data_IF_285154214784
#
_entry.id   IF_285154214784
#
_cell.length_a   1.000
_cell.length_b   1.000
_cell.length_c   1.000
_cell.angle_alpha   90.00
_cell.angle_beta   90.00
_cell.angle_gamma   90.00
#
_symmetry.space_group_name_H-M   'P 1'
#
loop_
_entity.id
_entity.type
_entity.pdbx_description
1 polymer ?
#
# COMPACT_ATOMS: atom_id res chain seq x y z
N UNK A 1 -36.20 17.03 -10.06
CA UNK A 1 -35.45 16.82 -8.67
C UNK A 1 -36.20 15.96 -7.69
N UNK A 2 -35.55 14.56 -7.68
CA UNK A 2 -36.11 13.55 -6.98
C UNK A 2 -36.21 13.84 -4.99
N UNK A 3 -37.03 13.97 -4.64
CA UNK A 3 -36.63 14.44 -3.06
C UNK A 3 -36.20 13.27 -2.13
N UNK A 4 -35.31 12.68 -2.93
CA UNK A 4 -34.81 11.12 -2.02
C UNK A 4 -34.20 11.70 -0.63
N UNK A 5 -33.57 11.23 0.36
CA UNK A 5 -32.96 11.10 1.73
C UNK A 5 -32.29 9.88 1.99
N UNK A 6 -32.24 8.88 0.31
CA UNK A 6 -31.31 7.94 0.51
C UNK A 6 -30.70 7.64 -1.06
N UNK A 7 -29.60 7.31 -0.28
CA UNK A 7 -28.79 7.11 -2.34
C UNK A 7 -29.80 6.07 -3.09
N UNK A 8 -29.78 6.10 -4.54
CA UNK A 8 -30.37 5.20 -5.85
C UNK A 8 -29.64 3.91 -5.48
N UNK A 9 -28.19 3.74 -5.02
CA UNK A 9 -27.53 2.65 -4.97
C UNK A 9 -27.55 2.59 -3.53
N UNK A 10 -27.44 1.15 -2.38
CA UNK A 10 -27.10 0.86 -1.24
C UNK A 10 -25.33 1.11 -0.92
N UNK A 11 -25.20 1.56 0.39
CA UNK A 11 -23.61 2.03 0.24
C UNK A 11 -22.87 0.81 1.10
N UNK A 12 -21.52 0.44 0.40
CA UNK A 12 -20.90 -0.90 0.54
C UNK A 12 -20.32 -0.32 1.66
N UNK A 13 -20.23 -0.76 2.91
CA UNK A 13 -18.63 -0.19 3.99
C UNK A 13 -18.40 -1.72 4.02
N UNK A 14 -16.72 -0.74 4.17
CA UNK A 14 -15.55 -1.98 4.08
C UNK A 14 -14.44 -2.17 5.20
N UNK A 15 -13.97 -2.49 5.94
CA UNK A 15 -12.82 -2.48 7.17
C UNK A 15 -11.42 -3.34 6.69
N UNK A 16 -11.01 -3.00 5.54
CA UNK A 16 -10.02 -3.75 4.62
C UNK A 16 -9.54 -2.97 3.43
N UNK A 17 -8.53 -3.48 3.07
CA UNK A 17 -7.57 -3.07 1.55
C UNK A 17 -7.76 -4.47 0.71
N UNK A 18 -7.95 -3.96 -0.85
CA UNK A 18 -7.55 -4.88 -1.99
C UNK A 18 -5.87 -4.61 -2.59
N UNK A 19 -4.99 -5.46 -2.24
CA UNK A 19 -3.52 -5.93 -3.25
C UNK A 19 -3.39 -6.83 -3.63
N UNK A 20 -3.27 -6.69 -5.05
CA UNK A 20 -2.95 -7.53 -6.07
C UNK A 20 -2.21 -7.67 -7.16
N UNK A 21 -0.96 -8.69 -7.07
CA UNK A 21 0.04 -8.62 -8.15
C UNK A 21 -0.34 -8.63 -9.39
N UNK A 22 0.12 -7.67 -10.11
CA UNK A 22 -0.83 -7.98 -11.24
C UNK A 22 -0.02 -8.33 -12.21
N UNK A 23 1.32 -8.09 -12.33
CA UNK A 23 2.62 -8.91 -12.82
C UNK A 23 3.67 -8.23 -12.01
N UNK A 24 4.91 -9.50 -12.17
CA UNK A 24 6.14 -8.83 -12.21
C UNK A 24 7.14 -9.13 -13.02
N UNK A 25 8.35 -8.44 -12.66
CA UNK A 25 9.76 -8.98 -13.70
C UNK A 25 10.58 -8.60 -12.37
N UNK A 26 10.52 -9.81 -11.83
CA UNK A 26 11.29 -9.45 -10.21
C UNK A 26 11.66 -10.80 -9.87
N UNK A 27 12.85 -11.22 -9.60
CA UNK A 27 13.53 -12.74 -9.03
C UNK A 27 14.82 -11.94 -8.23
N UNK A 28 15.17 -13.32 -6.76
CA UNK A 28 16.38 -12.69 -6.66
C UNK A 28 17.68 -12.83 -8.09
N UNK A 29 17.20 -13.79 -8.67
CA UNK A 29 18.57 -13.80 -9.59
C UNK A 29 18.80 -12.98 -10.63
N UNK A 30 18.05 -11.46 -10.61
CA UNK A 30 17.44 -10.27 -11.63
C UNK A 30 18.99 -9.30 -10.42
N UNK A 31 18.87 -9.23 -8.62
CA UNK A 31 19.88 -8.84 -8.26
C UNK A 31 20.95 -9.34 -8.32
N UNK A 32 21.39 -10.42 -8.54
CA UNK A 32 23.17 -11.40 -8.75
C UNK A 32 23.25 -10.99 -9.65
N UNK A 33 22.61 -11.03 -10.77
CA UNK A 33 23.05 -10.57 -12.60
C UNK A 33 23.67 -9.28 -12.24
N UNK A 34 22.60 -8.49 -11.84
CA UNK A 34 22.89 -6.84 -11.82
C UNK A 34 24.15 -6.36 -11.17
N UNK A 35 24.57 -6.98 -9.87
CA UNK A 35 25.48 -6.64 -9.26
C UNK A 35 26.43 -6.98 -9.88
N UNK A 36 26.28 -8.38 -10.68
CA UNK A 36 27.75 -8.69 -11.46
C UNK A 36 28.32 -8.33 -12.41
N UNK A 37 27.53 -7.20 -12.88
CA UNK A 37 28.12 -6.69 -14.22
C UNK A 37 29.18 -5.89 -13.66
N UNK A 38 28.87 -5.24 -12.35
CA UNK A 38 30.58 -5.03 -12.35
C UNK A 38 31.80 -5.31 -12.11
N UNK A 39 32.13 -6.45 -12.13
CA UNK A 39 33.03 -7.00 -12.11
C UNK A 39 33.63 -8.10 -13.06
N UNK A 40 32.53 -8.79 -13.31
CA UNK A 40 32.39 -9.62 -14.83
C UNK A 40 32.20 -8.90 -16.40
N UNK A 41 32.10 -8.06 -16.30
CA UNK A 41 31.75 -7.06 -17.43
C UNK A 41 30.85 -7.24 -18.68
N UNK A 42 30.29 -9.08 -18.36
CA UNK A 42 29.95 -9.65 -19.76
C UNK A 42 28.82 -9.82 -19.49
N UNK A 43 27.71 -9.74 -20.96
CA UNK A 43 25.87 -10.12 -20.32
C UNK A 43 25.81 -11.82 -20.73
N UNK A 44 27.03 -12.33 -20.79
CA UNK A 44 26.98 -14.07 -20.57
C UNK A 44 26.45 -14.59 -19.06
N UNK A 45 26.79 -13.27 -18.04
CA UNK A 45 26.37 -13.80 -16.89
C UNK A 45 24.85 -13.88 -16.71
N UNK A 46 23.96 -13.56 -17.64
CA UNK A 46 22.53 -13.78 -17.12
C UNK A 46 22.36 -15.06 -17.15
N UNK A 47 22.87 -15.80 -17.48
CA UNK A 47 22.69 -17.62 -17.54
C UNK A 47 23.29 -18.20 -16.28
N UNK A 48 24.62 -17.55 -16.27
CA UNK A 48 25.10 -17.75 -15.43
C UNK A 48 24.30 -17.92 -13.67
N UNK A 49 23.47 -16.64 -13.67
CA UNK A 49 22.60 -16.22 -12.60
C UNK A 49 21.41 -17.44 -12.31
N UNK A 50 21.65 -18.41 -13.21
CA UNK A 50 20.20 -19.61 -13.31
C UNK A 50 21.00 -20.54 -12.60
N UNK A 51 22.09 -20.89 -12.93
CA UNK A 51 22.74 -21.90 -12.43
C UNK A 51 23.70 -22.21 -11.47
N UNK A 52 23.64 -20.98 -10.38
CA UNK A 52 24.66 -21.07 -9.18
C UNK A 52 23.57 -21.16 -7.91
N UNK A 53 24.59 -22.16 -7.01
CA UNK A 53 23.74 -22.21 -5.39
C UNK A 53 23.21 -21.06 -4.63
N UNK A 54 22.08 -21.32 -4.63
CA UNK A 54 21.39 -20.81 -3.85
C UNK A 54 22.28 -20.08 -2.47
N UNK A 55 23.03 -20.66 -1.85
CA UNK A 55 23.62 -20.37 -0.81
C UNK A 55 25.29 -19.16 -1.50
N UNK A 56 24.90 -19.26 -2.67
CA UNK A 56 25.82 -17.81 -2.96
C UNK A 56 25.34 -16.60 -3.34
N UNK A 57 23.63 -16.70 -4.12
CA UNK A 57 22.98 -15.80 -4.35
C UNK A 57 22.76 -15.17 -2.80
N UNK A 58 22.44 -15.89 -1.47
CA UNK A 58 22.40 -15.53 -0.66
C UNK A 58 24.00 -14.52 0.10
N UNK A 59 24.53 -15.21 -0.09
CA UNK A 59 25.65 -14.39 0.26
C UNK A 59 26.03 -13.14 -0.43
N UNK A 60 25.62 -13.24 -1.70
CA UNK A 60 25.62 -11.35 -2.29
C UNK A 60 24.38 -11.01 -2.21
N UNK A 61 23.64 -11.13 -1.90
CA UNK A 61 22.56 -10.24 -1.60
C UNK A 61 22.77 -10.12 -0.07
N UNK A 62 22.88 -10.72 0.72
CA UNK A 62 23.10 -10.40 1.78
C UNK A 62 23.91 -9.08 2.17
N UNK A 63 25.50 -9.03 1.60
CA UNK A 63 26.41 -8.26 1.24
C UNK A 63 25.98 -7.10 0.82
N UNK A 64 25.28 -6.92 -0.51
CA UNK A 64 24.94 -5.58 -1.01
C UNK A 64 23.90 -5.11 0.15
N UNK A 65 22.34 -5.90 0.53
CA UNK A 65 22.46 -4.95 1.32
C UNK A 65 22.65 -4.73 3.01
N UNK A 66 23.60 -5.18 3.17
CA UNK A 66 24.61 -4.84 4.45
C UNK A 66 25.32 -3.52 3.77
N UNK A 67 25.80 -3.97 2.99
CA UNK A 67 26.84 -2.52 2.26
C UNK A 67 25.86 -1.31 1.90
N UNK A 68 24.89 -1.28 1.54
CA UNK A 68 24.07 -0.53 1.14
C UNK A 68 24.02 0.03 -0.43
N UNK A 69 24.72 -1.07 -0.83
CA UNK A 69 24.64 -1.22 -2.88
C UNK A 69 22.92 -1.34 -3.28
N UNK A 70 22.59 -0.46 -3.58
CA UNK A 70 20.96 -0.50 -3.60
C UNK A 70 20.59 -0.34 -5.15
N UNK A 71 21.16 -0.25 -6.04
CA UNK A 71 21.49 -0.26 -7.50
C UNK A 71 20.92 -1.57 -8.26
N UNK A 72 22.04 -2.82 -7.36
CA UNK A 72 21.23 -4.13 -8.12
C UNK A 72 19.65 -4.50 -8.26
N UNK A 73 19.03 -3.91 -6.79
CA UNK A 73 17.24 -3.80 -6.32
C UNK A 73 16.78 -3.25 -7.31
N UNK A 74 16.60 -2.25 -8.25
CA UNK A 74 16.08 -1.57 -9.02
C UNK A 74 15.76 -2.16 -10.30
N UNK A 75 16.47 -2.89 -10.18
CA UNK A 75 15.84 -3.99 -11.79
C UNK A 75 15.12 -5.03 -12.03
N UNK A 76 14.62 -5.21 -10.26
CA UNK A 76 13.30 -6.24 -10.33
C UNK A 76 12.09 -5.39 -9.94
N UNK A 77 11.19 -5.34 -10.68
CA UNK A 77 9.79 -4.57 -11.25
C UNK A 77 8.45 -5.36 -10.31
N UNK A 78 7.94 -4.94 -9.96
CA UNK A 78 6.57 -4.76 -9.32
C UNK A 78 5.39 -4.20 -9.67
N UNK A 79 4.11 -4.78 -10.39
CA UNK A 79 3.24 -3.57 -10.58
C UNK A 79 1.71 -4.43 -9.50
N UNK A 80 1.26 -3.76 -9.03
CA UNK A 80 -0.11 -4.20 -8.15
C UNK A 80 -1.31 -3.71 -8.58
N UNK A 81 -2.48 -3.77 -8.46
CA UNK A 81 -3.55 -3.22 -8.18
C UNK A 81 -4.00 -3.12 -6.62
N UNK A 82 -3.89 -1.94 -6.50
CA UNK A 82 -4.62 -1.50 -4.83
C UNK A 82 -6.30 -0.64 -5.21
N UNK A 83 -7.00 -0.89 -4.14
CA UNK A 83 -7.89 -0.67 -3.64
C UNK A 83 -7.75 -0.25 -2.44
N UNK A 84 -7.87 0.63 -1.94
CA UNK A 84 -7.87 1.54 -0.50
C UNK A 84 -8.35 2.98 -0.49
N UNK A 85 -9.38 3.15 0.66
CA UNK A 85 -9.80 4.96 0.87
C UNK A 85 -8.97 5.33 0.36
N UNK A 86 -9.15 6.75 0.34
CA UNK A 86 -8.31 8.03 -0.02
C UNK A 86 -7.70 8.29 0.71
N UNK A 87 -7.89 8.87 2.01
CA UNK A 87 -6.65 9.20 2.76
C UNK A 87 -5.79 8.21 3.40
N UNK A 88 -5.54 6.97 2.83
CA UNK A 88 -4.65 5.67 2.28
C UNK A 88 -3.80 6.33 1.54
N UNK A 89 -4.33 6.43 0.46
CA UNK A 89 -3.82 7.12 -0.87
C UNK A 89 -2.87 8.28 -0.24
N UNK A 90 -3.29 9.22 0.25
CA UNK A 90 -2.41 10.34 0.76
C UNK A 90 -0.92 9.89 1.14
N UNK A 91 -0.99 9.09 2.35
CA UNK A 91 0.04 7.91 2.87
C UNK A 91 1.04 7.29 1.79
N UNK A 92 0.18 6.79 0.70
CA UNK A 92 0.72 5.68 -0.33
C UNK A 92 1.56 6.51 -1.43
N UNK A 93 0.71 7.61 -1.40
CA UNK A 93 1.78 8.55 -2.45
C UNK A 93 2.67 9.39 -1.81
N UNK A 94 3.25 9.33 -0.85
CA UNK A 94 4.64 9.98 -0.02
C UNK A 94 5.80 9.19 -0.68
N UNK A 95 5.51 7.88 -1.09
CA UNK A 95 6.45 7.08 -1.67
C UNK A 95 6.86 7.16 -3.18
N UNK A 96 7.42 8.07 -3.69
CA UNK A 96 7.44 9.18 -4.77
C UNK A 96 8.33 8.12 -5.92
N UNK A 97 9.41 7.39 -5.61
CA UNK A 97 9.74 6.35 -6.04
C UNK A 97 9.08 5.38 -6.94
N UNK A 98 7.64 5.48 -7.50
CA UNK A 98 6.63 4.30 -7.89
C UNK A 98 6.30 5.25 -8.95
N UNK A 99 4.89 4.24 -9.86
CA UNK A 99 4.00 5.13 -10.60
C UNK A 99 3.11 4.56 -10.41
N UNK A 100 2.21 5.75 -10.56
CA UNK A 100 0.41 5.50 -10.03
C UNK A 100 -0.83 6.39 -11.24
N UNK A 101 -1.15 4.87 -11.52
CA UNK A 101 -2.45 5.40 -12.24
C UNK A 101 -3.94 5.16 -11.88
N UNK A 102 -4.21 6.02 -11.25
CA UNK A 102 -5.76 5.81 -10.34
C UNK A 102 -6.84 6.06 -11.13
N UNK A 103 -8.14 5.36 -10.85
CA UNK A 103 -9.39 5.63 -11.18
C UNK A 103 -9.51 7.17 -11.20
N UNK A 104 -10.10 7.55 -12.15
CA UNK A 104 -10.88 9.10 -11.84
C UNK A 104 -12.04 8.74 -12.00
N UNK A 105 -12.75 9.94 -10.87
CA UNK A 105 -13.77 10.75 -10.69
C UNK A 105 -14.14 11.62 -10.94
N UNK A 106 -13.82 12.42 -12.20
CA UNK A 106 -13.86 13.08 -13.40
C UNK A 106 -14.40 12.26 -14.70
N UNK A 107 -14.30 11.03 -14.37
CA UNK A 107 -14.40 10.47 -15.91
C UNK A 107 -15.69 9.25 -15.67
N UNK A 108 -15.69 8.96 -14.59
CA UNK A 108 -16.86 7.83 -14.02
C UNK A 108 -17.16 8.54 -12.97
N UNK A 109 -18.70 8.03 -12.45
CA UNK A 109 -19.61 8.07 -11.16
C UNK A 109 -18.51 7.15 -10.26
N UNK A 110 -18.04 7.69 -9.03
CA UNK A 110 -17.50 6.54 -8.24
C UNK A 110 -18.56 6.01 -7.09
N UNK A 111 -18.19 4.40 -7.44
CA UNK A 111 -18.78 3.62 -6.16
C UNK A 111 -19.16 3.92 -5.11
N UNK A 112 -20.33 3.25 -4.52
CA UNK A 112 -20.65 4.50 -3.10
C UNK A 112 -20.14 2.93 -2.23
N UNK A 113 -18.37 2.88 -2.40
CA UNK A 113 -17.97 2.12 -1.47
C UNK A 113 -17.16 2.92 -0.17
N UNK A 114 -17.43 2.47 0.67
CA UNK A 114 -16.81 3.86 2.37
C UNK A 114 -16.20 2.82 3.31
N UNK A 115 -14.46 3.17 3.55
CA UNK A 115 -14.23 3.04 4.74
C UNK A 115 -15.08 3.09 6.04
N UNK A 116 -14.60 1.73 6.80
CA UNK A 116 -15.77 1.71 7.99
C UNK A 116 -14.51 0.94 8.92
N UNK A 117 -14.25 1.36 10.45
CA UNK A 117 -13.20 0.88 11.13
C UNK A 117 -13.90 0.21 12.14
N UNK A 118 -13.94 -1.44 11.85
CA UNK A 118 -14.55 -2.59 12.39
C UNK A 118 -13.83 -2.57 13.86
N UNK A 119 -14.64 -3.55 14.87
CA UNK A 119 -14.36 -3.75 15.94
C UNK A 119 -12.77 -4.12 16.28
N UNK A 120 -12.19 -4.73 15.30
CA UNK A 120 -10.71 -5.10 15.44
C UNK A 120 -9.57 -3.70 15.68
N UNK A 121 -10.26 -2.76 14.77
CA UNK A 121 -9.45 -1.57 15.32
C UNK A 121 -9.45 -0.53 16.52
N UNK A 122 -8.41 -0.72 16.83
CA UNK A 122 -8.14 0.37 18.25
C UNK A 122 -8.42 1.30 18.22
N UNK A 123 -9.11 2.42 18.57
CA UNK A 123 -9.99 3.74 18.18
C UNK A 123 -9.03 4.57 19.29
N UNK A 124 -8.84 4.30 20.46
CA UNK A 124 -8.16 4.87 21.51
C UNK A 124 -6.22 5.48 21.50
N UNK A 125 -6.15 6.83 20.68
CA UNK A 125 -4.54 6.93 20.36
C UNK A 125 -3.92 7.87 22.54
N UNK A 126 -3.26 7.06 22.44
CA UNK A 126 -2.24 6.45 23.89
C UNK A 126 -0.75 7.24 23.53
N UNK A 127 0.20 7.75 24.69
CA UNK A 127 1.39 8.48 24.09
C UNK A 127 1.17 9.63 23.85
N UNK A 128 2.66 10.26 23.29
CA UNK A 128 3.57 11.54 22.39
C UNK A 128 3.61 11.23 21.53
N UNK A 129 3.68 12.21 20.81
CA UNK A 129 4.05 12.59 19.35
C UNK A 129 5.23 11.75 19.10
N UNK A 130 5.02 11.06 18.03
CA UNK A 130 6.10 10.12 17.25
C UNK A 130 6.16 8.91 18.16
N UNK A 131 5.52 8.50 19.23
CA UNK A 131 5.69 7.26 19.79
C UNK A 131 4.03 6.83 20.65
N UNK A 132 3.13 7.01 19.32
CA UNK A 132 1.82 6.18 20.08
C UNK A 132 1.04 5.29 19.87
N UNK A 133 0.74 4.56 20.61
CA UNK A 133 -0.16 3.34 20.85
C UNK A 133 -1.14 3.58 20.80
N UNK A 134 -1.84 2.30 20.33
CA UNK A 134 -3.93 2.06 20.19
C UNK A 134 -4.34 1.20 20.94
N UNK A 135 -5.32 1.71 21.34
CA UNK A 135 -6.36 0.82 22.34
C UNK A 135 -7.55 0.63 21.88
N UNK A 136 -7.94 -0.63 22.18
CA UNK A 136 -9.59 -0.95 22.03
C UNK A 136 -10.53 0.07 22.50
N UNK A 137 -11.15 0.69 21.54
CA UNK A 137 -12.65 1.44 22.36
C UNK A 137 -13.15 1.02 23.11
N UNK A 138 -14.27 1.47 23.58
CA UNK A 138 -15.39 1.46 24.74
C UNK A 138 -16.15 0.83 23.20
N UNK A 139 -17.50 0.22 23.78
CA UNK A 139 -18.43 -0.46 22.77
C UNK A 139 -19.59 0.73 22.74
N UNK A 140 -19.41 2.16 23.40
CA UNK A 140 -20.42 3.27 22.93
C UNK A 140 -19.19 3.91 22.07
N UNK A 141 -17.78 3.61 22.16
CA UNK A 141 -17.06 4.48 21.16
C UNK A 141 -17.35 3.55 19.53
N UNK A 142 -17.31 2.43 19.33
CA UNK A 142 -17.84 1.56 18.52
C UNK A 142 -18.75 1.97 18.12
N UNK A 143 -20.14 1.52 18.34
CA UNK A 143 -21.67 2.10 18.23
C UNK A 143 -21.84 3.62 17.79
N UNK A 144 -20.96 4.87 18.35
CA UNK A 144 -20.97 5.85 17.78
C UNK A 144 -20.11 6.43 16.53
N UNK A 145 -18.95 5.76 16.80
CA UNK A 145 -17.99 5.74 15.37
C UNK A 145 -19.23 5.08 14.21
N UNK A 146 -19.54 3.79 14.70
CA UNK A 146 -20.37 3.34 13.20
C UNK A 146 -21.74 4.00 12.71
N UNK A 147 -22.61 4.83 14.08
CA UNK A 147 -23.48 5.55 13.66
C UNK A 147 -22.73 7.29 12.92
N UNK A 148 -22.15 7.54 13.01
CA UNK A 148 -21.70 9.07 12.73
C UNK A 148 -20.80 8.78 11.28
N UNK A 149 -20.03 7.68 10.95
CA UNK A 149 -19.53 7.41 9.82
C UNK A 149 -20.66 6.71 8.59
N UNK A 150 -21.93 5.69 8.89
CA UNK A 150 -22.48 5.64 8.10
C UNK A 150 -22.97 7.46 7.66
N UNK A 151 -24.35 7.89 8.49
CA UNK A 151 -24.43 8.57 8.75
C UNK A 151 -24.47 9.62 7.81
N UNK A 152 -22.72 9.95 7.46
CA UNK A 152 -22.20 11.08 7.17
C UNK A 152 -21.82 10.83 5.40
N UNK A 153 -21.60 9.82 5.42
CA UNK A 153 -20.97 8.89 3.72
C UNK A 153 -22.69 9.18 3.28
N UNK A 154 -23.77 8.58 3.69
CA UNK A 154 -24.68 8.50 3.01
C UNK A 154 -25.56 9.95 2.94
N UNK A 155 -25.05 10.76 3.63
CA UNK A 155 -25.70 12.51 3.07
C UNK A 155 -24.75 13.12 2.25
N UNK A 156 -23.27 12.07 2.41
CA UNK A 156 -22.46 12.93 0.99
C UNK A 156 -22.58 12.56 0.03
N UNK A 157 -23.12 11.38 -0.05
CA UNK A 157 -23.11 10.26 -1.29
C UNK A 157 -24.41 10.93 -1.82
N UNK A 158 -25.78 10.94 -1.30
CA UNK A 158 -26.98 11.49 -1.75
C UNK A 158 -26.69 12.48 -2.16
N UNK A 159 -25.90 13.67 -2.12
CA UNK A 159 -25.54 14.87 -2.14
C UNK A 159 -24.78 15.03 -3.50
N UNK A 160 -23.80 14.17 -3.66
CA UNK A 160 -23.43 13.69 -4.48
C UNK A 160 -24.02 13.11 -6.00
N UNK A 161 -24.71 12.48 -5.96
CA UNK A 161 -26.56 12.09 -6.52
C UNK A 161 -26.85 13.14 -7.47
N UNK A 162 -27.36 13.94 -6.53
CA UNK A 162 -28.04 15.05 -6.49
C UNK A 162 -27.72 16.00 -7.54
N UNK A 163 -26.54 16.29 -7.32
CA UNK A 163 -25.47 17.10 -8.19
C UNK A 163 -25.35 16.35 -9.49
N UNK A 164 -25.00 14.94 -9.73
CA UNK A 164 -25.16 14.61 -11.10
C UNK A 164 -25.99 14.52 -11.94
N UNK A 165 -27.55 14.12 -11.03
CA UNK A 165 -28.80 14.56 -11.55
C UNK A 165 -29.15 15.95 -11.89
N UNK A 166 -28.53 16.49 -11.46
CA UNK A 166 -28.96 18.56 -12.02
C UNK A 166 -27.48 18.88 -12.82
N UNK A 167 -27.04 17.63 -13.44
CA UNK A 167 -26.25 18.20 -14.27
C UNK A 167 -25.04 19.26 -14.05
N UNK A 168 -24.26 18.71 -12.76
CA UNK A 168 -23.18 18.98 -12.29
C UNK A 168 -21.99 18.60 -12.39
N UNK A 169 -20.82 18.66 -13.00
CA UNK A 169 -19.73 17.99 -13.36
C UNK A 169 -19.31 17.71 -12.51
N UNK A 170 -18.76 16.49 -12.68
CA UNK A 170 -18.37 14.90 -11.87
C UNK A 170 -16.93 15.58 -11.27
N UNK A 171 -16.40 16.27 -11.91
CA UNK A 171 -14.87 16.77 -11.12
C UNK A 171 -15.89 17.67 -10.04
N UNK A 172 -16.76 18.37 -10.37
CA UNK A 172 -17.20 19.02 -9.02
C UNK A 172 -18.05 18.00 -7.82
N UNK A 173 -18.77 17.90 -8.19
CA UNK A 173 -19.55 16.91 -7.53
C UNK A 173 -19.02 15.76 -6.47
N UNK A 174 -17.98 15.60 -7.05
CA UNK A 174 -16.99 14.47 -6.12
C UNK A 174 -16.56 15.19 -4.82
N UNK A 175 -16.30 16.70 -4.88
CA UNK A 175 -15.97 17.43 -3.79
C UNK A 175 -16.63 17.20 -2.55
N UNK A 176 -17.93 16.62 -2.50
CA UNK A 176 -18.38 16.55 -1.48
C UNK A 176 -18.14 15.09 -0.56
N UNK A 177 -17.42 14.66 -1.28
CA UNK A 177 -17.21 12.90 -0.99
C UNK A 177 -16.73 12.75 0.27
N UNK A 178 -16.45 11.78 0.95
CA UNK A 178 -15.68 12.17 2.25
C UNK A 178 -14.39 11.08 1.61
N UNK A 179 -13.13 11.56 2.63
CA UNK A 179 -11.93 10.48 2.54
C UNK A 179 -11.99 8.93 2.55
N UNK A 180 -12.88 9.05 2.97
CA UNK A 180 -13.25 7.03 3.03
C UNK A 180 -14.14 6.39 2.48
N UNK A 181 -13.76 7.46 0.90
CA UNK A 181 -14.40 6.81 -0.40
C UNK A 181 -13.00 6.07 -0.59
N UNK A 182 -13.26 4.33 -1.10
CA UNK A 182 -12.52 3.64 -1.49
C UNK A 182 -12.03 4.15 -3.36
N UNK A 183 -11.17 3.84 -3.26
CA UNK A 183 -10.30 4.44 -4.92
C UNK A 183 -9.40 3.11 -5.02
N UNK A 184 -8.97 3.16 -6.65
CA UNK A 184 -8.27 2.31 -7.03
C UNK A 184 -7.44 2.74 -8.13
N UNK A 185 -5.92 2.16 -7.87
CA UNK A 185 -5.04 2.19 -8.83
C UNK A 185 -3.80 1.47 -8.74
N UNK A 186 -3.18 1.03 -10.32
CA UNK A 186 -2.38 0.57 -10.70
C UNK A 186 -1.26 0.73 -10.10
N UNK A 187 0.17 0.46 -9.26
CA UNK A 187 1.21 1.12 -8.70
C UNK A 187 2.09 0.36 -9.11
N UNK A 188 2.94 0.73 -10.00
CA UNK A 188 4.33 -0.01 -10.28
C UNK A 188 5.49 0.92 -9.57
N UNK A 189 6.34 -0.42 -8.66
CA UNK A 189 7.64 0.09 -8.42
C UNK A 189 8.60 -1.02 -8.06
N UNK A 190 10.21 -0.87 -7.96
CA UNK A 190 11.31 -1.93 -8.13
C UNK A 190 10.92 -2.34 -6.48
N UNK A 191 12.00 -3.12 -6.15
CA UNK A 191 11.91 -3.90 -4.98
C UNK A 191 12.67 -3.08 -3.83
N UNK A 192 13.89 -2.31 -4.14
CA UNK A 192 14.29 -1.16 -3.44
C UNK A 192 13.11 -0.17 -2.79
N UNK A 193 12.23 0.63 -4.06
CA UNK A 193 11.61 1.07 -3.42
C UNK A 193 10.33 0.74 -2.61
N UNK A 194 9.57 -1.09 -3.27
CA UNK A 194 9.15 -1.64 -2.38
C UNK A 194 9.66 -1.66 -0.76
N UNK A 195 11.07 -2.23 -0.73
CA UNK A 195 11.69 -2.51 0.74
C UNK A 195 11.67 -1.10 1.71
N UNK A 196 11.65 -0.01 0.84
CA UNK A 196 11.97 1.77 1.16
C UNK A 196 10.03 1.50 1.94
N UNK A 197 9.34 1.24 1.31
CA UNK A 197 8.09 1.23 1.78
C UNK A 197 7.87 0.36 2.86
N UNK A 198 7.96 -0.60 2.87
CA UNK A 198 7.97 -1.60 3.90
C UNK A 198 8.43 -1.26 5.38
N UNK A 199 10.13 -0.70 5.34
CA UNK A 199 10.39 0.03 6.55
C UNK A 199 9.61 1.16 6.89
N UNK A 200 9.09 1.81 6.17
CA UNK A 200 8.41 3.17 7.07
C UNK A 200 7.02 2.43 7.20
N UNK A 201 6.63 1.54 6.65
CA UNK A 201 4.24 1.05 6.57
C UNK A 201 4.02 -0.10 7.44
N UNK A 202 4.86 -0.55 7.88
CA UNK A 202 5.30 -1.58 8.52
C UNK A 202 5.77 -2.21 9.71
N UNK A 203 4.89 -2.79 10.53
CA UNK A 203 5.47 -2.55 12.27
C UNK A 203 5.44 -3.76 12.06
N UNK A 204 7.33 -4.07 12.66
CA UNK A 204 7.86 -5.53 12.42
C UNK A 204 8.77 -5.47 13.73
N UNK A 205 9.29 -6.63 14.10
CA UNK A 205 10.35 -6.98 15.30
C UNK A 205 11.51 -6.71 14.47
N UNK A 206 12.57 -6.48 15.28
CA UNK A 206 13.58 -6.31 15.03
C UNK A 206 14.47 -5.53 13.73
N UNK A 207 12.92 -4.58 13.75
CA UNK A 207 13.58 -3.34 12.95
C UNK A 207 14.41 -2.46 13.70
N UNK A 208 15.11 -1.95 12.50
CA UNK A 208 16.17 -1.09 13.20
C UNK A 208 15.80 0.57 13.50
N UNK A 209 14.94 0.61 12.32
CA UNK A 209 14.22 2.44 12.80
C UNK A 209 12.92 1.36 12.87
N UNK A 210 12.11 1.41 14.49
CA UNK A 210 10.87 1.18 14.41
C UNK A 210 10.08 2.39 13.49
N UNK A 211 9.12 2.07 13.35
CA UNK A 211 7.85 2.95 12.48
C UNK A 211 6.73 3.05 13.37
N UNK A 212 6.18 3.46 12.83
CA UNK A 212 4.24 4.05 13.59
C UNK A 212 3.43 4.18 12.38
N UNK A 213 2.72 3.37 11.46
CA UNK A 213 2.26 3.63 10.31
C UNK A 213 0.81 3.76 11.05
N UNK A 214 -0.18 4.28 10.48
CA UNK A 214 -1.68 4.35 9.95
C UNK A 214 -1.78 2.89 9.88
N UNK A 215 -2.75 2.38 10.79
CA UNK A 215 -3.28 0.78 10.51
C UNK A 215 -3.63 0.37 9.00
N UNK A 216 -4.51 1.06 8.58
CA UNK A 216 -4.74 1.04 6.95
C UNK A 216 -3.92 1.29 6.24
N UNK A 217 -2.84 1.89 6.11
CA UNK A 217 -1.83 1.94 4.71
C UNK A 217 -1.14 0.28 5.25
N UNK A 218 -0.49 0.26 6.63
CA UNK A 218 0.00 -0.79 7.26
C UNK A 218 -0.92 -2.20 6.39
N UNK A 219 -2.45 -2.66 6.41
CA UNK A 219 -2.44 -3.40 5.51
C UNK A 219 -2.20 -3.40 4.22
N UNK A 220 -2.22 -2.49 3.56
CA UNK A 220 -1.29 -2.26 2.30
C UNK A 220 -0.04 -3.16 2.50
N UNK A 221 0.80 -2.62 3.29
CA UNK A 221 2.40 -2.81 3.48
C UNK A 221 2.54 -4.64 4.27
N UNK A 222 1.47 -5.33 5.03
CA UNK A 222 1.32 -6.69 4.94
C UNK A 222 1.22 -7.26 3.82
N UNK A 223 0.35 -7.23 2.80
CA UNK A 223 -0.22 -7.95 1.55
C UNK A 223 0.75 -6.82 0.76
N UNK A 224 1.98 -6.60 0.72
CA UNK A 224 2.57 -6.28 -0.19
C UNK A 224 3.99 -6.90 0.25
N UNK A 225 4.45 -7.13 1.23
CA UNK A 225 5.31 -8.01 2.01
C UNK A 225 5.19 -9.69 1.66
N UNK A 226 4.05 -10.02 1.68
CA UNK A 226 3.49 -11.82 1.27
C UNK A 226 3.70 -11.74 -0.19
N UNK A 227 3.75 -10.76 -0.99
CA UNK A 227 4.24 -10.94 -2.54
C UNK A 227 5.68 -11.03 -2.61
N UNK A 228 6.04 -10.04 -2.32
CA UNK A 228 7.63 -9.67 -2.34
C UNK A 228 8.03 -10.89 -1.43
N UNK A 229 7.81 -11.36 -0.19
CA UNK A 229 8.57 -12.67 0.51
C UNK A 229 8.12 -14.02 -0.45
N UNK A 230 7.57 -14.21 -1.19
CA UNK A 230 6.94 -15.29 -2.34
C UNK A 230 7.88 -15.04 -3.62
N UNK A 231 8.03 -14.13 -3.61
CA UNK A 231 8.87 -13.79 -5.65
C UNK A 231 10.32 -13.44 -5.29
N UNK A 232 10.51 -12.96 -4.18
CA UNK A 232 12.22 -12.83 -3.82
C UNK A 232 12.37 -13.21 -2.63
N UNK A 233 11.97 -14.47 -1.80
CA UNK A 233 12.63 -14.99 -0.84
C UNK A 233 14.02 -14.85 -0.16
N UNK A 234 15.31 -14.80 -0.59
CA UNK A 234 15.84 -14.34 -0.15
C UNK A 234 16.47 -13.36 0.30
N UNK A 235 16.07 -12.71 -1.06
CA UNK A 235 16.01 -10.77 -0.68
C UNK A 235 15.29 -10.52 0.18
N UNK A 236 14.10 -11.06 0.79
CA UNK A 236 13.42 -10.58 1.46
C UNK A 236 14.18 -10.93 2.95
N UNK A 237 14.67 -12.21 3.04
CA UNK A 237 14.90 -12.60 4.18
C UNK A 237 16.40 -12.10 4.65
N UNK A 238 17.23 -11.67 3.76
CA UNK A 238 18.32 -10.20 3.91
C UNK A 238 17.90 -9.43 3.89
N UNK A 239 16.60 -8.56 3.69
CA UNK A 239 15.99 -7.30 4.37
C UNK A 239 15.40 -7.62 5.77
N UNK A 240 14.96 -8.61 6.25
CA UNK A 240 14.54 -8.53 7.23
C UNK A 240 16.23 -8.96 8.21
N UNK A 241 16.54 -10.10 7.88
CA UNK A 241 18.06 -10.33 8.68
C UNK A 241 18.80 -8.58 8.90
N UNK A 242 18.82 -7.79 7.68
CA UNK A 242 19.21 -6.21 8.20
C UNK A 242 18.60 -5.14 8.81
N UNK A 243 17.71 -5.50 9.59
CA UNK A 243 16.74 -4.88 10.50
C UNK A 243 15.89 -4.19 9.40
N UNK A 244 15.26 -4.59 8.39
CA UNK A 244 14.38 -3.79 7.48
C UNK A 244 15.05 -2.34 6.66
N UNK A 245 16.11 -2.00 6.83
CA UNK A 245 16.54 -1.24 6.11
C UNK A 245 16.71 -1.41 4.80
N UNK A 246 16.18 -0.76 3.68
CA UNK A 246 16.63 -0.59 2.26
C UNK A 246 17.32 -0.31 2.02
N UNK A 247 18.37 -0.90 0.88
CA UNK A 247 19.55 -0.60 0.84
C UNK A 247 19.93 0.78 -0.41
#
# INVERSE_FOLDING_TARGET
VTNSSTPSIPLKFRSDVTVELVKHSASDSDVVWAARVSTAGERSNVDAGKNQDASEHTGLVNFLMRERHGTPFEHSIFTFYVKAPIFVWREHMRHRIASYNEESGRYRQLDPEFYFPNTSRNLQQVGKTGSYTFEPGTAEQYKLSEVEFKKSCESAYVSYEKMLDAGVAREVARGVLPVTIYSSAYVTMNSRALMNFLSLRRIAEGSHFPSYPQREIEMVAEKYEEHFAKIMPITHDCFIKNGRVAP
#
